data_IF_176462897426
#
_entry.id   IF_176462897426
#
_cell.length_a   1.000
_cell.length_b   1.000
_cell.length_c   1.000
_cell.angle_alpha   90.00
_cell.angle_beta   90.00
_cell.angle_gamma   90.00
#
_symmetry.space_group_name_H-M   'P 1'
#
loop_
_entity.id
_entity.type
_entity.pdbx_description
1 polymer ?
#
# COMPACT_ATOMS: atom_id res chain seq x y z
N UNK A 1 -1.94 -19.01 2.18
CA UNK A 1 -0.93 -18.62 2.59
C UNK A 1 -0.06 -19.41 1.85
N UNK A 2 -0.05 -20.90 0.61
CA UNK A 2 0.46 -20.75 -0.49
C UNK A 2 0.63 -19.88 -1.68
N UNK A 3 -0.45 -18.72 -1.85
CA UNK A 3 -0.19 -17.93 -2.98
C UNK A 3 0.67 -16.60 -2.44
N UNK A 4 0.55 -16.06 -1.68
CA UNK A 4 1.45 -14.77 -0.75
C UNK A 4 2.73 -14.80 -0.58
N UNK A 5 3.53 -16.67 -0.31
CA UNK A 5 4.91 -16.98 -0.08
C UNK A 5 5.32 -17.18 -1.62
N UNK A 6 4.43 -17.37 -2.66
CA UNK A 6 5.19 -17.31 -4.04
C UNK A 6 5.52 -15.92 -4.50
N UNK A 7 5.01 -14.87 -3.90
CA UNK A 7 5.54 -13.26 -4.04
C UNK A 7 6.94 -12.88 -4.11
N UNK A 8 7.11 -13.68 -2.58
CA UNK A 8 8.86 -13.97 -2.60
C UNK A 8 9.46 -14.21 -3.50
N UNK A 9 9.31 -15.23 -4.33
CA UNK A 9 9.82 -15.80 -5.38
C UNK A 9 9.71 -14.80 -6.68
N UNK A 10 9.03 -14.26 -6.75
CA UNK A 10 8.62 -13.64 -8.38
C UNK A 10 8.69 -12.00 -8.05
N UNK A 11 8.59 -11.56 -7.18
CA UNK A 11 8.69 -10.56 -7.19
C UNK A 11 10.36 -9.33 -7.74
N UNK A 12 10.20 -8.49 -8.37
CA UNK A 12 11.21 -8.20 -8.63
C UNK A 12 12.31 -7.87 -7.90
N UNK A 13 13.36 -7.65 -7.06
CA UNK A 13 14.30 -7.37 -6.51
C UNK A 13 14.19 -6.62 -5.20
N UNK A 14 13.54 -7.60 -4.34
CA UNK A 14 12.77 -7.41 -3.04
C UNK A 14 13.86 -6.71 -2.09
N UNK A 15 15.37 -6.70 -2.77
CA UNK A 15 16.65 -5.62 -1.81
C UNK A 15 16.18 -4.50 -2.05
N UNK A 16 15.38 -4.10 -3.16
CA UNK A 16 15.39 -2.41 -3.65
C UNK A 16 14.45 -2.25 -2.93
N UNK A 17 13.02 -2.82 -1.96
CA UNK A 17 12.42 -2.29 -1.24
C UNK A 17 12.53 -1.72 0.04
N UNK A 18 12.26 -0.54 0.17
CA UNK A 18 12.59 0.37 0.56
C UNK A 18 11.27 0.86 1.86
N UNK A 19 9.68 1.09 0.94
CA UNK A 19 8.63 1.61 1.96
C UNK A 19 7.89 0.56 1.07
N UNK A 20 7.14 -0.31 2.32
CA UNK A 20 5.79 -0.71 1.94
C UNK A 20 4.86 -0.58 2.25
N UNK A 21 3.52 0.50 1.76
CA UNK A 21 2.42 0.80 2.13
C UNK A 21 1.14 -0.59 1.89
N UNK A 22 0.91 -0.76 2.91
CA UNK A 22 -0.37 -1.82 2.78
C UNK A 22 -1.56 -1.47 3.53
N UNK A 23 -2.89 -2.25 3.11
CA UNK A 23 -4.59 -2.11 3.35
C UNK A 23 -4.00 -2.88 5.37
N UNK A 24 -5.05 -1.84 6.18
CA UNK A 24 -5.05 -2.82 7.23
C UNK A 24 -5.59 -3.51 7.38
N UNK A 25 -6.75 -4.39 6.37
CA UNK A 25 -7.46 -5.83 6.24
C UNK A 25 -6.28 -7.15 6.85
N UNK A 26 -6.80 -7.81 7.39
CA UNK A 26 -6.40 -8.97 8.13
C UNK A 26 -5.65 -9.24 6.38
N UNK A 27 -5.97 -9.65 5.48
CA UNK A 27 -5.57 -10.56 3.80
C UNK A 27 -4.39 -9.79 4.02
N UNK A 28 -4.34 -8.30 3.21
CA UNK A 28 -3.51 -7.53 3.22
C UNK A 28 -1.41 -7.77 4.16
N UNK A 29 -2.32 -7.45 5.38
CA UNK A 29 -1.18 -7.64 6.40
C UNK A 29 -0.60 -9.44 6.62
N UNK A 30 -1.12 -10.06 6.59
CA UNK A 30 -0.97 -11.74 5.95
C UNK A 30 -0.65 -11.23 4.60
N UNK A 31 -0.26 -11.15 3.56
CA UNK A 31 0.12 -11.11 2.24
C UNK A 31 1.23 -10.05 2.39
N UNK A 32 1.43 -8.97 3.13
CA UNK A 32 2.39 -8.10 3.45
C UNK A 32 3.89 -9.17 4.20
N UNK A 33 3.44 -9.28 5.32
CA UNK A 33 4.44 -10.61 6.27
C UNK A 33 5.14 -11.44 5.83
N UNK A 34 4.13 -12.18 4.63
CA UNK A 34 4.53 -13.06 4.20
C UNK A 34 5.08 -12.97 2.45
N UNK A 35 4.91 -11.70 2.17
CA UNK A 35 5.74 -11.42 0.50
C UNK A 35 7.03 -10.61 0.97
N UNK A 36 6.89 -9.90 2.19
CA UNK A 36 8.14 -9.08 2.89
C UNK A 36 8.51 -9.18 4.21
N UNK A 37 8.85 -10.18 4.52
CA UNK A 37 9.41 -10.45 5.78
C UNK A 37 10.39 -10.10 6.39
N UNK A 38 11.31 -8.99 6.02
CA UNK A 38 12.14 -7.87 6.38
C UNK A 38 11.47 -6.81 6.57
N UNK A 39 10.48 -6.47 6.83
CA UNK A 39 9.34 -5.89 7.25
C UNK A 39 9.54 -5.77 8.83
N UNK A 40 9.63 -6.68 9.47
CA UNK A 40 9.63 -7.34 10.78
C UNK A 40 10.58 -7.25 11.48
N UNK A 41 11.87 -7.51 10.69
CA UNK A 41 13.51 -7.07 11.36
C UNK A 41 13.64 -5.48 11.61
N UNK A 42 12.77 -5.45 12.76
CA UNK A 42 13.37 -3.95 13.15
C UNK A 42 14.98 -4.10 13.61
N UNK A 43 15.22 -3.07 13.09
CA UNK A 43 17.28 -2.65 13.92
C UNK A 43 18.37 -2.54 12.61
N UNK A 44 18.30 -3.37 11.54
CA UNK A 44 19.13 -3.57 10.53
C UNK A 44 19.52 -2.37 9.96
N UNK A 45 20.42 -1.86 9.46
CA UNK A 45 20.91 -0.30 8.65
C UNK A 45 19.98 -0.54 6.95
N UNK A 46 19.23 0.04 7.02
CA UNK A 46 18.25 -0.29 5.36
C UNK A 46 16.89 -1.10 5.59
N UNK A 47 16.09 -1.25 6.60
CA UNK A 47 15.25 -1.78 7.04
C UNK A 47 14.28 -1.33 6.17
N UNK A 48 13.41 -2.07 5.83
CA UNK A 48 12.25 -1.14 5.20
C UNK A 48 10.99 -0.99 5.85
N UNK A 49 10.63 -0.06 5.52
CA UNK A 49 9.78 1.20 6.44
C UNK A 49 8.27 0.15 6.10
N UNK A 50 7.44 -0.12 7.24
CA UNK A 50 6.05 -0.51 6.68
C UNK A 50 5.04 0.85 7.15
N UNK A 51 4.17 1.03 6.23
CA UNK A 51 3.23 2.13 6.90
C UNK A 51 2.00 1.69 6.45
N UNK A 52 1.09 1.36 7.62
CA UNK A 52 -0.27 0.43 7.38
C UNK A 52 -1.06 1.85 7.53
N UNK A 53 -2.18 1.86 6.35
CA UNK A 53 -2.67 3.30 5.50
C UNK A 53 -4.10 2.72 4.99
N UNK A 54 -5.21 3.38 6.14
CA UNK A 54 -6.60 2.99 6.06
C UNK A 54 -7.10 3.36 4.66
N UNK A 55 -6.27 4.14 3.59
CA UNK A 55 -7.23 5.04 2.63
C UNK A 55 -6.92 3.76 1.47
N UNK A 56 -6.46 2.43 1.65
CA UNK A 56 -5.83 1.25 0.74
C UNK A 56 -7.06 0.23 1.55
N UNK A 57 -8.16 0.52 2.18
CA UNK A 57 -8.98 -0.54 1.96
C UNK A 57 -9.55 -0.71 1.22
N UNK A 58 -10.55 -2.38 0.76
CA UNK A 58 -11.08 -2.42 -0.27
C UNK A 58 -12.10 -1.80 0.08
N UNK A 59 -13.09 -1.25 -1.39
CA UNK A 59 -14.33 -0.26 -1.16
C UNK A 59 -15.88 -0.54 -0.81
N UNK A 60 -15.74 -2.08 -1.01
CA UNK A 60 -17.10 -2.65 -0.62
C UNK A 60 -17.10 -2.61 0.91
N UNK A 61 -18.81 -2.58 1.85
CA UNK A 61 -18.98 -2.51 2.62
C UNK A 61 -19.69 -4.21 3.18
N UNK A 62 -19.64 -5.37 2.31
CA UNK A 62 -19.68 -6.38 2.91
C UNK A 62 -18.77 -6.71 4.17
N UNK A 63 -19.78 -7.14 4.94
CA UNK A 63 -19.37 -7.79 6.51
C UNK A 63 -17.98 -8.32 5.92
N UNK A 64 -17.57 -9.59 4.78
CA UNK A 64 -16.02 -9.93 4.89
C UNK A 64 -15.27 -8.96 4.45
N UNK A 65 -15.34 -7.62 4.45
CA UNK A 65 -14.11 -6.66 3.71
C UNK A 65 -14.13 -5.15 4.62
N UNK A 66 -15.26 -5.45 5.76
CA UNK A 66 -15.32 -4.32 7.01
C UNK A 66 -13.76 -4.69 7.58
N UNK A 67 -12.93 -3.98 8.32
CA UNK A 67 -11.57 -4.04 9.04
C UNK A 67 -12.09 -4.74 10.40
N UNK A 68 -10.85 -4.70 11.14
CA UNK A 68 -10.92 -4.71 12.88
C UNK A 68 -10.63 -3.70 13.28
N UNK A 69 -11.30 -3.72 14.61
CA UNK A 69 -10.33 -2.43 15.15
C UNK A 69 -9.01 -2.58 15.28
N UNK A 70 -8.26 -1.42 16.05
CA UNK A 70 -6.75 -1.60 16.41
C UNK A 70 -6.47 -2.74 17.44
N UNK A 71 -7.55 -2.50 18.48
CA UNK A 71 -7.12 -3.92 19.43
C UNK A 71 -6.99 -5.27 19.22
N UNK A 72 -7.71 -5.31 17.52
CA UNK A 72 -8.03 -6.44 17.38
C UNK A 72 -6.45 -7.05 16.62
N UNK A 73 -6.47 -5.90 15.90
CA UNK A 73 -5.34 -5.78 14.58
C UNK A 73 -3.77 -6.29 15.36
N UNK A 74 -3.49 -5.61 17.19
CA UNK A 74 -2.20 -5.42 17.40
C UNK A 74 -2.17 -7.14 17.85
N UNK A 75 -2.93 -8.34 18.09
CA UNK A 75 -2.97 -9.08 17.81
C UNK A 75 -1.52 -9.86 16.68
N UNK A 76 -1.18 -9.19 15.52
CA UNK A 76 -0.20 -9.62 14.46
C UNK A 76 1.27 -8.71 15.05
N UNK A 77 1.99 -9.72 15.11
CA UNK A 77 3.16 -9.21 16.46
C UNK A 77 4.28 -8.31 15.55
N UNK A 78 4.58 -7.58 15.81
CA UNK A 78 6.00 -6.58 15.10
C UNK A 78 5.04 -5.62 14.38
N UNK A 79 4.00 -5.45 14.28
CA UNK A 79 3.23 -4.56 13.53
C UNK A 79 3.24 -3.32 14.06
N UNK A 80 2.95 -2.11 13.34
CA UNK A 80 2.44 -0.92 14.72
C UNK A 80 1.24 -0.40 14.08
N UNK A 81 0.30 -0.35 14.68
CA UNK A 81 -0.71 0.30 14.19
C UNK A 81 -1.12 1.63 14.58
N UNK A 82 -0.45 2.59 15.10
CA UNK A 82 0.00 3.76 15.67
C UNK A 82 -0.96 4.87 14.94
N UNK A 83 -0.96 5.38 13.49
CA UNK A 83 -1.40 5.98 12.45
C UNK A 83 -2.56 5.57 12.23
N UNK A 84 -3.25 4.35 12.94
CA UNK A 84 -4.77 4.21 12.12
C UNK A 84 -6.09 5.00 13.31
N UNK A 85 -6.55 5.47 12.89
CA UNK A 85 -7.70 6.88 13.26
C UNK A 85 -8.72 5.62 13.93
N UNK A 86 -9.16 6.35 14.67
CA UNK A 86 -10.37 5.33 14.99
C UNK A 86 -11.79 5.48 14.45
N UNK A 87 -12.04 4.14 14.31
CA UNK A 87 -13.46 3.38 13.28
C UNK A 87 -12.88 3.50 12.02
N UNK A 88 -11.44 3.49 11.77
CA UNK A 88 -10.88 3.21 10.52
C UNK A 88 -11.51 2.17 9.29
N UNK A 89 -12.54 1.72 10.02
CA UNK A 89 -12.71 0.07 9.62
C UNK A 89 -14.41 0.25 9.19
N UNK A 90 -14.97 1.70 9.87
CA UNK A 90 -16.50 1.47 9.50
C UNK A 90 -16.18 2.24 7.80
N UNK A 91 -17.52 1.50 7.15
CA UNK A 91 -17.60 1.84 6.13
C UNK A 91 -18.34 3.29 5.64
N UNK A 92 -18.01 4.08 6.66
CA UNK A 92 -18.81 5.74 6.60
C UNK A 92 -17.99 7.06 6.25
N UNK A 93 -18.79 7.98 6.19
CA UNK A 93 -17.81 9.28 5.93
C UNK A 93 -16.82 8.88 4.56
N UNK A 94 -15.89 9.33 5.33
CA UNK A 94 -14.35 9.51 4.29
C UNK A 94 -13.84 8.35 3.82
N UNK A 95 -14.37 6.99 4.57
CA UNK A 95 -14.12 5.50 3.96
C UNK A 95 -15.94 4.72 3.37
N UNK A 96 -16.64 5.64 3.56
CA UNK A 96 -17.61 5.05 2.70
C UNK A 96 -17.44 4.21 1.51
N UNK A 97 -18.66 3.77 0.89
CA UNK A 97 -18.32 2.96 -0.24
C UNK A 97 -19.07 3.16 -1.83
N UNK A 98 -19.26 4.39 -1.54
CA UNK A 98 -19.46 4.89 -2.40
C UNK A 98 -18.33 5.29 -3.71
N UNK A 99 -18.82 5.64 -4.74
CA UNK A 99 -17.92 5.89 -6.15
C UNK A 99 -16.62 6.73 -5.92
N UNK A 100 -17.63 7.87 -5.55
CA UNK A 100 -17.39 9.11 -5.24
C UNK A 100 -16.03 9.52 -4.09
N UNK A 101 -16.43 8.33 -3.00
CA UNK A 101 -16.02 8.64 -1.79
C UNK A 101 -14.62 7.61 -1.58
N UNK A 102 -14.54 6.63 -2.78
CA UNK A 102 -13.66 5.64 -3.30
C UNK A 102 -12.67 6.19 -3.61
N UNK A 103 -12.95 7.04 -4.39
CA UNK A 103 -12.61 7.98 -5.70
C UNK A 103 -11.15 8.75 -5.27
N UNK A 104 -12.24 9.59 -4.27
CA UNK A 104 -11.21 10.43 -3.25
C UNK A 104 -10.61 9.81 -2.44
N UNK A 105 -10.39 8.95 -1.66
CA UNK A 105 -9.82 8.27 -0.71
C UNK A 105 -8.37 7.69 -1.88
N UNK A 106 -8.94 7.19 -2.78
CA UNK A 106 -7.55 6.55 -4.15
C UNK A 106 -6.72 8.01 -4.43
N UNK A 107 -7.36 9.08 -4.54
CA UNK A 107 -6.50 10.75 -4.88
C UNK A 107 -5.95 11.03 -3.67
N UNK A 108 -5.87 11.04 -2.67
CA UNK A 108 -5.38 11.55 -0.75
C UNK A 108 -4.39 10.29 -0.74
N UNK A 109 -4.72 8.97 -0.90
CA UNK A 109 -3.21 7.83 -0.97
C UNK A 109 -2.25 8.24 -2.17
N UNK A 110 -2.64 8.77 -3.47
CA UNK A 110 -1.30 9.66 -4.45
C UNK A 110 -1.23 10.06 -4.22
N UNK A 111 -1.78 11.35 -3.18
CA UNK A 111 -0.99 12.51 -3.22
C UNK A 111 0.07 12.13 -1.74
N UNK A 112 -0.30 11.19 -1.09
CA UNK A 112 0.74 10.66 -0.09
C UNK A 112 1.57 10.22 -0.87
N UNK A 113 1.33 9.11 -1.89
CA UNK A 113 2.72 8.31 -2.16
C UNK A 113 3.27 9.50 -2.69
N UNK A 114 2.98 10.52 -3.62
CA UNK A 114 3.79 11.35 -4.39
C UNK A 114 4.55 11.92 -3.13
N UNK A 115 4.08 12.35 -2.02
CA UNK A 115 5.10 13.06 -1.23
C UNK A 115 5.85 11.92 -0.75
N UNK A 116 5.55 10.70 0.07
CA UNK A 116 6.93 9.69 0.26
C UNK A 116 7.85 9.45 -0.64
N UNK A 117 7.75 9.09 -2.29
CA UNK A 117 8.42 9.58 -3.35
C UNK A 117 9.65 10.50 -3.24
N UNK A 118 9.25 11.53 -3.30
CA UNK A 118 10.04 13.15 -3.71
C UNK A 118 10.57 12.40 -2.14
N UNK A 119 10.35 12.47 -0.71
CA UNK A 119 11.28 12.48 0.03
C UNK A 119 12.07 11.44 0.45
N UNK A 120 11.62 10.24 -0.74
CA UNK A 120 13.21 8.98 -0.94
C UNK A 120 13.82 9.31 -2.14
N UNK A 121 13.72 10.11 -2.90
CA UNK A 121 14.55 10.51 -4.13
C UNK A 121 15.56 11.70 -3.29
N UNK A 122 14.90 12.48 -2.29
CA UNK A 122 15.78 13.54 -1.99
C UNK A 122 16.89 13.10 -0.63
N UNK A 123 16.80 12.07 -0.30
CA UNK A 123 17.56 11.03 0.76
C UNK A 123 18.58 10.20 0.16
N UNK A 124 18.20 9.71 -1.24
CA UNK A 124 18.97 8.99 -1.93
C UNK A 124 20.46 10.28 -2.96
N UNK A 125 19.82 11.09 -3.55
CA UNK A 125 20.73 12.23 -3.70
C UNK A 125 21.32 13.19 -2.46
N UNK A 126 21.19 13.02 -1.15
CA UNK A 126 21.55 13.46 -0.25
C UNK A 126 22.84 12.47 0.24
N UNK A 127 22.46 11.04 0.25
CA UNK A 127 23.59 10.08 0.79
C UNK A 127 24.33 9.75 -0.36
N UNK A 128 24.06 10.28 -1.51
CA UNK A 128 25.14 9.51 -2.48
C UNK A 128 24.95 8.02 -3.36
N UNK A 129 23.50 7.69 -2.44
CA UNK A 129 23.55 5.93 -3.01
C UNK A 129 22.52 5.91 -4.00
N UNK A 130 23.40 5.96 -4.86
CA UNK A 130 22.28 5.82 -6.45
C UNK A 130 21.97 3.98 -6.59
N UNK A 131 20.89 3.21 -5.40
CA UNK A 131 20.68 2.46 -5.07
C UNK A 131 19.23 2.65 -5.63
N UNK A 132 18.39 1.67 -6.30
CA UNK A 132 16.97 1.73 -6.76
C UNK A 132 15.81 1.45 -5.21
N UNK A 133 15.30 2.61 -4.93
CA UNK A 133 14.35 2.12 -3.98
C UNK A 133 12.92 2.44 -5.08
N UNK A 134 12.47 0.87 -4.29
CA UNK A 134 11.03 1.01 -4.81
C UNK A 134 10.35 1.23 -3.67
N UNK A 135 9.07 1.38 -3.82
CA UNK A 135 7.85 1.81 -2.51
C UNK A 135 7.16 0.30 -3.45
N UNK A 136 6.64 -0.05 -2.41
CA UNK A 136 5.30 -1.31 -3.09
C UNK A 136 4.14 -0.97 -2.15
N UNK A 137 2.93 -1.26 -2.85
CA UNK A 137 1.34 -0.91 -2.35
C UNK A 137 0.49 -2.22 -2.19
N UNK A 138 0.27 -2.72 -1.15
CA UNK A 138 -0.39 -3.75 -1.07
C UNK A 138 -1.87 -3.92 -0.57
N UNK A 139 -2.79 -4.28 -1.91
CA UNK A 139 -4.12 -3.28 -1.91
C UNK A 139 -5.06 -4.51 -2.09
N UNK A 140 -6.31 -4.11 -2.57
CA UNK A 140 -7.14 -5.13 -3.57
C UNK A 140 -7.56 -4.69 -4.50
N UNK A 141 -8.05 -6.06 -5.60
CA UNK A 141 -8.69 -6.02 -6.75
C UNK A 141 -9.63 -4.81 -7.22
N UNK A 142 -10.27 -4.25 -6.31
CA UNK A 142 -11.60 -3.33 -6.39
C UNK A 142 -11.01 -1.84 -6.08
N UNK A 143 -10.38 -1.70 -5.33
CA UNK A 143 -10.00 -0.58 -5.14
C UNK A 143 -8.57 -0.30 -5.62
N UNK A 144 -7.73 -1.44 -6.49
CA UNK A 144 -6.67 -1.14 -7.61
C UNK A 144 -7.63 -0.10 -8.38
N UNK A 145 -8.49 -0.29 -9.14
CA UNK A 145 -8.90 0.31 -10.35
C UNK A 145 -9.16 1.60 -10.05
N UNK A 146 -9.63 2.45 -9.16
CA UNK A 146 -9.77 3.83 -8.48
C UNK A 146 -8.45 4.12 -8.16
N UNK A 147 -7.84 3.83 -7.66
CA UNK A 147 -6.33 3.71 -7.20
C UNK A 147 -5.40 4.15 -8.55
N UNK A 148 -5.55 3.25 -9.63
CA UNK A 148 -4.93 3.24 -11.04
C UNK A 148 -5.53 4.00 -12.09
N UNK A 149 -6.95 4.45 -11.64
CA UNK A 149 -7.54 5.22 -12.18
C UNK A 149 -7.41 4.08 -13.99
N UNK A 150 -7.52 3.16 -14.40
CA UNK A 150 -7.70 1.99 -14.58
C UNK A 150 -8.84 1.07 -14.60
N UNK A 151 -9.69 0.98 -15.00
CA UNK A 151 -11.61 -0.21 -14.71
C UNK A 151 -10.95 -1.12 -15.08
N UNK A 152 -9.93 -1.13 -16.36
CA UNK A 152 -9.56 -2.22 -16.98
C UNK A 152 -8.06 -3.48 -16.26
N UNK A 153 -7.95 -2.97 -15.11
CA UNK A 153 -7.00 -3.50 -14.43
C UNK A 153 -7.56 -4.54 -13.79
N UNK A 154 -7.17 -5.94 -14.19
CA UNK A 154 -7.45 -7.51 -13.22
C UNK A 154 -6.06 -8.18 -13.35
N UNK A 155 -5.77 -7.99 -12.18
CA UNK A 155 -4.63 -8.72 -11.45
C UNK A 155 -4.77 -9.89 -10.91
N UNK A 156 -3.96 -11.35 -11.20
CA UNK A 156 -4.31 -12.39 -10.59
C UNK A 156 -3.99 -12.18 -8.67
N UNK A 157 -4.78 -13.40 -7.76
CA UNK A 157 -4.05 -12.81 -6.68
C UNK A 157 -2.63 -13.56 -6.15
N UNK A 158 -1.94 -12.26 -5.43
CA UNK A 158 -1.03 -11.73 -5.50
C UNK A 158 0.00 -10.86 -6.61
N UNK A 159 -1.01 -10.75 -7.86
CA UNK A 159 -0.13 -10.40 -8.61
C UNK A 159 0.32 -9.00 -8.36
N UNK A 160 1.25 -8.28 -9.31
CA UNK A 160 1.53 -6.60 -9.20
C UNK A 160 1.50 -6.31 -10.92
N UNK A 161 1.73 -4.78 -10.71
CA UNK A 161 1.73 -4.43 -12.02
C UNK A 161 2.47 -2.98 -11.21
N UNK A 162 3.54 -2.85 -12.51
CA UNK A 162 4.79 -1.28 -11.70
C UNK A 162 4.28 -0.41 -12.55
N UNK A 163 4.27 1.33 -11.70
CA UNK A 163 3.93 2.40 -12.12
C UNK A 163 5.40 3.18 -11.62
N UNK A 164 5.14 4.46 -12.08
CA UNK A 164 6.05 5.72 -11.73
C UNK A 164 5.01 6.36 -11.53
N UNK A 165 5.01 7.72 -10.79
CA UNK A 165 4.36 8.80 -9.88
C UNK A 165 4.38 10.09 -11.69
N UNK A 166 3.20 10.20 -11.71
CA UNK A 166 2.64 11.05 -12.46
C UNK A 166 1.78 12.67 -11.97
N UNK A 167 2.00 13.61 -12.57
CA UNK A 167 1.38 14.34 -12.85
C UNK A 167 -0.24 14.99 -13.61
N UNK A 168 -0.93 14.98 -13.01
CA UNK A 168 -2.34 15.45 -14.23
C UNK A 168 -2.89 17.02 -13.79
N UNK A 169 -3.18 17.68 -15.21
CA UNK A 169 -4.03 18.84 -14.48
C UNK A 169 -3.12 20.19 -13.76
N UNK A 170 -3.51 20.39 -13.02
CA UNK A 170 -3.77 21.36 -11.92
C UNK A 170 -2.80 20.38 -10.46
N UNK A 171 -1.79 19.50 -11.18
CA UNK A 171 -0.72 18.99 -10.17
C UNK A 171 -1.39 18.11 -9.32
N UNK A 172 -2.87 16.59 -9.65
CA UNK A 172 -3.34 15.72 -9.27
C UNK A 172 -2.11 14.73 -9.45
N UNK A 173 -1.89 13.97 -8.64
CA UNK A 173 -1.37 12.99 -7.97
C UNK A 173 -2.11 11.96 -9.13
N UNK A 174 -0.98 10.92 -10.02
CA UNK A 174 -1.58 9.89 -10.94
C UNK A 174 -0.50 8.95 -11.04
N UNK A 175 -1.00 7.85 -11.34
CA UNK A 175 -0.17 6.20 -11.14
C UNK A 175 0.08 5.95 -12.98
N UNK A 176 1.10 6.17 -13.63
CA UNK A 176 1.49 5.99 -14.58
C UNK A 176 1.95 4.90 -14.96
N UNK A 177 1.39 3.76 -15.66
CA UNK A 177 2.03 2.33 -16.17
C UNK A 177 3.40 2.27 -16.29
N UNK A 178 4.13 1.68 -16.10
CA UNK A 178 5.48 1.35 -16.44
C UNK A 178 5.29 0.59 -18.04
N UNK A 179 5.39 0.38 -18.81
CA UNK A 179 5.87 -0.33 -20.41
C UNK A 179 6.44 -1.60 -20.02
#
# INVERSE_FOLDING_TARGET
MAQASALIEKFPNPASTTVVLTSPLTRTLQTTIAGFPQIIRKGAVGATQLIIDPDLQERSDLSCVTGSSRAVLEAFPGLDFGGLVNEWFIKEGSYAADDVVVAERAQRFRDRLRDIVAALAKDGEESGKRQERNVVVVTHGMFMKSLAEDESIDLPKAGWKSFTMGNRGYGRAVLIPLQ
#
